data_IF_027709749870
#
_entry.id   IF_027709749870
#
_cell.length_a   1.000
_cell.length_b   1.000
_cell.length_c   1.000
_cell.angle_alpha   90.00
_cell.angle_beta   90.00
_cell.angle_gamma   90.00
#
_symmetry.space_group_name_H-M   'P 1'
#
loop_
_entity.id
_entity.type
_entity.pdbx_description
1 polymer ?
#
# COMPACT_ATOMS: atom_id res chain seq x y z
N UNK A 1 -31.06 18.30 -0.43
CA UNK A 1 -30.19 17.32 -1.34
C UNK A 1 -28.84 18.10 -1.32
N UNK A 2 -28.75 19.12 -1.96
CA UNK A 2 -27.37 19.62 -2.03
C UNK A 2 -25.93 19.73 -0.94
N UNK A 3 -26.53 19.68 0.33
CA UNK A 3 -25.62 19.96 1.41
C UNK A 3 -25.33 18.33 1.97
N UNK A 4 -25.53 17.81 1.62
CA UNK A 4 -25.11 16.03 1.69
C UNK A 4 -23.88 15.97 0.44
N UNK A 5 -24.17 16.22 -0.68
CA UNK A 5 -23.40 16.77 -1.77
C UNK A 5 -21.94 17.01 -1.18
N UNK A 6 -22.06 18.29 -1.11
CA UNK A 6 -21.29 19.45 -0.56
C UNK A 6 -20.44 18.48 0.89
N UNK A 7 -21.11 18.02 1.86
CA UNK A 7 -20.36 16.84 2.83
C UNK A 7 -19.35 16.10 2.33
N UNK A 8 -19.95 15.21 0.87
CA UNK A 8 -18.61 14.04 0.49
C UNK A 8 -18.10 14.58 -0.07
N UNK A 9 -17.96 15.92 -0.70
CA UNK A 9 -17.00 16.55 -1.36
C UNK A 9 -15.78 16.93 -0.47
N UNK A 10 -16.10 17.43 1.08
CA UNK A 10 -15.65 18.12 1.46
C UNK A 10 -14.62 17.22 2.38
N UNK A 11 -15.02 16.06 2.70
CA UNK A 11 -15.00 14.16 3.04
C UNK A 11 -13.27 13.88 2.08
N UNK A 12 -13.69 14.06 0.83
CA UNK A 12 -12.80 13.80 -0.03
C UNK A 12 -11.79 14.50 -0.12
N UNK A 13 -12.12 16.07 -0.51
CA UNK A 13 -10.74 16.69 -0.46
C UNK A 13 -9.98 16.40 1.27
N UNK A 14 -10.03 16.33 2.37
CA UNK A 14 -9.85 16.27 3.15
C UNK A 14 -8.81 14.90 2.80
N UNK A 15 -9.40 13.75 2.73
CA UNK A 15 -8.72 12.27 2.67
C UNK A 15 -7.67 12.55 1.78
N UNK A 16 -7.96 13.11 0.64
CA UNK A 16 -6.98 13.54 -0.87
C UNK A 16 -6.07 14.39 -0.25
N UNK A 17 -6.12 15.21 0.73
CA UNK A 17 -4.61 15.99 1.19
C UNK A 17 -4.10 15.08 2.51
N UNK A 18 -5.10 14.09 3.13
CA UNK A 18 -4.13 13.52 3.97
C UNK A 18 -3.16 11.86 2.91
N UNK A 19 -4.03 11.90 2.20
CA UNK A 19 -3.00 10.63 0.91
C UNK A 19 -2.14 11.37 0.40
N UNK A 20 -1.99 12.63 0.13
CA UNK A 20 -0.83 13.66 -0.25
C UNK A 20 0.30 13.91 0.38
N UNK A 21 -0.09 14.16 1.67
CA UNK A 21 1.01 14.53 2.67
C UNK A 21 1.62 12.91 3.71
N UNK A 22 1.26 11.90 3.44
CA UNK A 22 1.41 11.01 4.43
C UNK A 22 1.55 9.49 3.91
N UNK A 23 1.01 9.57 2.47
CA UNK A 23 1.80 8.33 2.27
C UNK A 23 2.52 8.42 0.41
N UNK A 24 3.02 7.27 0.28
CA UNK A 24 4.18 7.21 -0.72
C UNK A 24 3.95 5.90 -1.45
N UNK A 25 3.32 5.92 -2.93
CA UNK A 25 3.18 4.84 -3.79
C UNK A 25 4.50 4.54 -4.24
N UNK A 26 4.59 3.46 -4.47
CA UNK A 26 5.51 2.89 -5.20
C UNK A 26 5.19 1.74 -6.12
N UNK A 27 5.78 1.54 -7.26
CA UNK A 27 5.30 0.80 -8.35
C UNK A 27 6.45 -0.08 -8.89
N UNK A 28 5.82 -1.47 -8.95
CA UNK A 28 7.19 -2.67 -8.96
C UNK A 28 6.32 -3.27 -10.25
N UNK A 29 7.34 -3.71 -11.05
CA UNK A 29 6.78 -4.71 -12.35
C UNK A 29 6.63 -5.97 -11.99
N UNK A 30 6.23 -6.68 -12.35
CA UNK A 30 6.34 -8.60 -12.44
C UNK A 30 5.65 -8.94 -13.39
N UNK A 31 6.58 -10.28 -14.11
CA UNK A 31 6.21 -10.76 -15.31
C UNK A 31 5.20 -11.52 -14.70
N UNK A 32 4.41 -11.65 -15.63
CA UNK A 32 3.13 -12.74 -15.15
C UNK A 32 3.09 -14.32 -15.61
N UNK A 33 4.52 -14.26 -16.28
CA UNK A 33 5.40 -16.07 -16.58
C UNK A 33 6.28 -16.18 -15.62
N UNK A 34 7.21 -15.36 -15.20
CA UNK A 34 8.52 -15.76 -14.39
C UNK A 34 8.05 -15.30 -12.95
N UNK A 35 7.46 -14.23 -12.55
CA UNK A 35 7.04 -13.93 -10.73
C UNK A 35 5.29 -14.31 -10.74
N UNK A 36 5.19 -15.68 -11.58
CA UNK A 36 3.56 -15.91 -11.34
C UNK A 36 3.04 -16.56 -10.01
N UNK A 37 4.21 -16.91 -9.20
CA UNK A 37 4.27 -17.48 -7.85
C UNK A 37 4.43 -15.99 -6.86
N UNK A 38 4.87 -14.98 -7.27
CA UNK A 38 4.86 -13.61 -6.39
C UNK A 38 3.49 -13.42 -6.43
N UNK A 39 3.02 -12.92 -7.71
CA UNK A 39 1.64 -12.67 -7.76
C UNK A 39 0.68 -13.93 -7.78
N UNK A 40 1.07 -14.73 -7.29
CA UNK A 40 -0.08 -15.65 -6.73
C UNK A 40 -0.19 -15.42 -5.38
N UNK A 41 1.05 -15.39 -4.26
CA UNK A 41 1.15 -14.97 -3.61
C UNK A 41 0.84 -13.79 -2.74
N UNK A 42 0.71 -13.15 -3.32
CA UNK A 42 0.58 -11.32 -3.71
C UNK A 42 -1.12 -11.59 -3.08
N UNK A 43 -1.77 -12.18 -4.21
CA UNK A 43 -3.18 -12.07 -4.02
C UNK A 43 -4.14 -12.89 -3.40
N UNK A 44 -3.29 -14.27 -2.43
CA UNK A 44 -3.85 -15.17 -1.54
C UNK A 44 -3.76 -13.97 -0.29
N UNK A 45 -2.86 -12.60 0.19
CA UNK A 45 -2.99 -12.30 0.86
C UNK A 45 -4.31 -11.02 1.47
N UNK A 46 -4.89 -11.13 2.52
CA UNK A 46 -5.53 -10.64 3.13
C UNK A 46 -5.49 -8.88 2.62
N UNK A 47 -3.95 -8.21 2.89
CA UNK A 47 -4.24 -6.98 2.48
C UNK A 47 -2.38 -7.25 1.87
N UNK A 48 -2.25 -6.78 0.63
CA UNK A 48 -1.25 -6.69 -0.40
C UNK A 48 0.20 -5.56 0.25
N UNK A 49 -0.41 -4.57 0.65
CA UNK A 49 0.34 -3.14 1.05
C UNK A 49 0.72 -4.12 2.66
N UNK A 50 -0.14 -4.84 3.41
CA UNK A 50 0.00 -5.21 5.06
C UNK A 50 1.31 -6.11 4.67
N UNK A 51 1.36 -7.34 4.15
CA UNK A 51 2.32 -8.25 3.28
C UNK A 51 3.41 -7.63 3.58
N UNK A 52 3.76 -6.88 2.44
CA UNK A 52 4.72 -6.34 1.88
C UNK A 52 5.26 -5.37 2.99
N UNK A 53 4.57 -4.34 3.63
CA UNK A 53 4.86 -3.57 4.85
C UNK A 53 5.98 -4.70 6.03
N UNK A 54 5.10 -5.47 6.37
CA UNK A 54 6.05 -6.65 7.36
C UNK A 54 7.08 -7.13 6.96
N UNK A 55 7.15 -7.87 5.39
CA UNK A 55 8.45 -8.51 5.00
C UNK A 55 9.61 -6.96 4.64
N UNK A 56 9.24 -6.11 4.46
CA UNK A 56 10.17 -4.79 4.48
C UNK A 56 10.86 -4.49 6.11
N UNK A 57 10.09 -4.92 7.11
CA UNK A 57 10.42 -4.27 8.32
C UNK A 57 10.99 -5.27 8.84
N UNK A 58 10.74 -6.83 8.45
CA UNK A 58 11.71 -8.07 9.16
C UNK A 58 13.03 -7.84 8.46
N UNK A 59 13.15 -7.68 7.33
CA UNK A 59 14.42 -7.49 6.83
C UNK A 59 14.91 -5.94 7.47
N UNK A 60 14.64 -4.70 7.54
CA UNK A 60 15.16 -4.06 8.09
C UNK A 60 15.76 -4.21 9.30
N UNK A 61 15.26 -4.85 10.30
CA UNK A 61 15.37 -5.40 11.59
C UNK A 61 16.33 -6.34 11.48
N UNK A 62 16.59 -7.23 10.69
CA UNK A 62 17.80 -8.35 10.10
C UNK A 62 18.75 -7.88 9.99
N UNK A 63 18.95 -6.94 9.17
CA UNK A 63 19.60 -6.16 8.96
C UNK A 63 20.14 -5.32 9.53
N UNK A 64 19.70 -4.42 10.95
CA UNK A 64 20.03 -4.25 12.40
C UNK A 64 20.94 -5.06 13.07
N UNK A 65 20.12 -6.36 13.34
CA UNK A 65 20.98 -7.31 14.23
C UNK A 65 22.37 -7.40 13.61
N UNK A 66 22.69 -7.73 12.15
CA UNK A 66 23.60 -7.76 12.26
C UNK A 66 25.22 -6.64 12.24
N UNK A 67 25.01 -5.61 12.24
CA UNK A 67 25.86 -4.62 12.55
C UNK A 67 25.99 -4.52 14.49
#
# INVERSE_FOLDING_TARGET
MRDWLDSIDARNQKQAKYNKNNTVGFYMKLNIHTDADIIRWLQSQPSKQGAIKRLIRDEIAHKASEK
#
